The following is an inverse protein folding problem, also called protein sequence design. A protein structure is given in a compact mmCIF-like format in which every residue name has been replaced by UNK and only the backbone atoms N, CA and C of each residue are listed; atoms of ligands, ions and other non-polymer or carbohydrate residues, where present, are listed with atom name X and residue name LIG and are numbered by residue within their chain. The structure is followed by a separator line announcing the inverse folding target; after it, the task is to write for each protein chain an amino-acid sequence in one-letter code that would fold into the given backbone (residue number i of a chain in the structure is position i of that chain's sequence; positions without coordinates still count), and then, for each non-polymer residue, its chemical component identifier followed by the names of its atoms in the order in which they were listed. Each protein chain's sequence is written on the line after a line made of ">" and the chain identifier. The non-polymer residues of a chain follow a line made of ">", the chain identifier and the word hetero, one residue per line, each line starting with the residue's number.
data_IF_927942773588
#
_entry.id   IF_927942773588
#
_cell.length_a   1.000
_cell.length_b   1.000
_cell.length_c   1.000
_cell.angle_alpha   90.00
_cell.angle_beta   90.00
_cell.angle_gamma   90.00
#
_symmetry.space_group_name_H-M   'P 1'
#
loop_
_entity.id
_entity.type
_entity.pdbx_description
1 polymer ?
#
# COMPACT_ATOMS: atom_id res chain seq x y z
N UNK A 1 31.57 0.72 -58.21
CA UNK A 1 30.09 0.88 -58.06
C UNK A 1 29.71 0.26 -56.80
N UNK A 2 28.99 1.01 -55.97
CA UNK A 2 28.19 0.21 -55.07
C UNK A 2 29.12 -0.45 -53.85
N UNK A 3 29.28 -0.20 -53.02
CA UNK A 3 28.80 0.78 -51.54
C UNK A 3 28.29 0.44 -50.63
N UNK A 4 28.55 -0.07 -49.15
CA UNK A 4 28.06 -0.30 -48.51
C UNK A 4 26.88 -0.02 -48.11
N UNK A 5 25.74 -0.98 -47.32
CA UNK A 5 25.12 -0.40 -45.93
C UNK A 5 23.99 -1.42 -45.80
N UNK A 6 24.15 -2.34 -45.08
CA UNK A 6 22.92 -3.16 -44.28
C UNK A 6 23.58 -3.77 -42.98
N UNK A 7 24.56 -3.23 -42.68
CA UNK A 7 24.41 -3.43 -40.97
C UNK A 7 24.14 -1.85 -40.32
N UNK A 8 23.34 -1.13 -40.60
CA UNK A 8 23.00 -0.11 -40.05
C UNK A 8 21.35 0.13 -39.07
N UNK A 9 20.24 -1.11 -39.11
CA UNK A 9 19.24 -0.67 -39.18
C UNK A 9 18.49 -1.58 -38.23
N UNK A 10 19.36 -2.28 -37.13
CA UNK A 10 19.20 -2.86 -36.16
C UNK A 10 19.67 -2.45 -34.81
N UNK A 11 20.88 -1.38 -35.33
CA UNK A 11 20.96 -0.84 -33.48
C UNK A 11 20.50 0.62 -33.24
N UNK A 12 19.65 1.08 -33.98
CA UNK A 12 19.20 2.47 -33.89
C UNK A 12 17.93 2.47 -32.90
N UNK A 13 17.05 1.39 -33.11
CA UNK A 13 15.62 1.35 -32.34
C UNK A 13 15.81 1.18 -30.94
N UNK A 14 16.95 0.06 -30.69
CA UNK A 14 17.32 0.15 -28.88
C UNK A 14 17.49 1.24 -28.11
N UNK A 15 17.70 2.16 -28.65
CA UNK A 15 18.65 3.52 -27.75
C UNK A 15 17.57 4.19 -27.71
N UNK A 16 16.58 4.10 -28.64
CA UNK A 16 15.55 5.64 -27.93
C UNK A 16 14.84 5.56 -26.96
N UNK A 17 14.42 3.78 -26.86
CA UNK A 17 13.42 3.92 -25.82
C UNK A 17 14.07 3.22 -24.21
N UNK A 18 15.34 3.13 -24.33
CA UNK A 18 16.12 2.99 -22.98
C UNK A 18 16.07 4.60 -22.09
N UNK A 19 16.24 5.43 -23.04
CA UNK A 19 16.03 6.97 -22.79
C UNK A 19 15.24 7.36 -22.26
N UNK A 20 14.14 7.36 -23.05
CA UNK A 20 12.79 7.49 -22.37
C UNK A 20 12.09 6.69 -21.11
N UNK A 21 12.94 6.04 -20.83
CA UNK A 21 12.02 4.98 -19.28
C UNK A 21 13.02 5.23 -18.39
N UNK A 22 14.27 6.23 -18.93
CA UNK A 22 15.34 6.37 -17.66
C UNK A 22 14.89 8.15 -17.65
N UNK A 23 14.87 8.98 -18.13
CA UNK A 23 14.08 10.40 -18.47
C UNK A 23 12.78 10.67 -17.25
N UNK A 24 12.04 9.53 -17.42
CA UNK A 24 10.60 9.94 -17.04
C UNK A 24 10.58 9.66 -15.27
N UNK A 25 11.11 8.55 -14.93
CA UNK A 25 11.60 8.21 -13.60
C UNK A 25 11.85 9.23 -12.99
N UNK A 26 12.83 9.65 -13.19
CA UNK A 26 14.22 10.90 -12.37
C UNK A 26 12.99 12.73 -11.92
N UNK A 27 12.40 12.58 -12.59
CA UNK A 27 11.33 13.60 -12.29
C UNK A 27 10.65 14.06 -11.00
N UNK A 28 9.53 13.36 -11.25
CA UNK A 28 8.83 13.10 -10.35
C UNK A 28 8.32 12.19 -9.36
N UNK A 29 9.68 11.20 -8.66
CA UNK A 29 9.64 10.29 -8.25
C UNK A 29 10.70 10.36 -7.06
N UNK A 30 11.84 10.90 -7.85
CA UNK A 30 13.10 11.06 -6.78
C UNK A 30 13.40 12.12 -5.79
N UNK A 31 12.54 13.17 -6.04
CA UNK A 31 12.37 14.58 -5.10
C UNK A 31 12.13 14.18 -3.98
N UNK A 32 10.65 13.22 -3.73
CA UNK A 32 9.95 12.73 -2.67
C UNK A 32 10.85 11.16 -1.56
N UNK A 33 10.74 10.98 -2.66
CA UNK A 33 11.87 9.71 -2.31
C UNK A 33 12.74 10.29 -1.11
N UNK A 34 13.65 10.52 -1.80
CA UNK A 34 14.79 10.93 -0.72
C UNK A 34 14.70 11.53 0.22
N UNK A 35 13.39 12.57 0.34
CA UNK A 35 12.57 13.19 1.68
C UNK A 35 12.07 12.04 2.69
N UNK A 36 11.33 11.42 2.02
CA UNK A 36 10.69 10.22 2.73
C UNK A 36 11.55 9.07 3.50
N UNK A 37 12.71 9.03 2.58
CA UNK A 37 13.21 7.86 3.39
C UNK A 37 14.59 8.63 4.59
N UNK A 38 14.33 10.00 4.18
CA UNK A 38 14.93 10.75 5.40
C UNK A 38 14.08 10.58 7.23
N UNK A 39 12.90 10.98 6.43
CA UNK A 39 12.21 10.87 7.20
C UNK A 39 11.49 9.82 7.39
N UNK A 40 11.82 8.12 7.42
CA UNK A 40 11.54 6.64 7.81
C UNK A 40 12.56 6.60 8.67
N UNK A 41 13.15 7.56 9.48
CA UNK A 41 14.75 7.48 9.86
C UNK A 41 15.11 6.39 11.11
N UNK A 42 15.98 5.59 9.40
CA UNK A 42 16.90 4.39 10.53
C UNK A 42 16.40 2.99 10.16
N UNK A 43 15.54 2.82 10.00
CA UNK A 43 14.54 1.37 9.67
C UNK A 43 14.28 0.88 8.01
N UNK A 44 14.99 -0.19 7.42
CA UNK A 44 14.30 -0.66 6.47
C UNK A 44 12.87 -0.99 6.39
N UNK A 45 12.37 -0.16 5.75
CA UNK A 45 10.69 -0.01 5.77
C UNK A 45 10.22 -1.10 4.63
N UNK A 46 9.57 -2.20 5.32
CA UNK A 46 9.13 -3.18 4.27
C UNK A 46 8.44 -2.75 2.74
N UNK A 47 9.11 -3.44 1.66
CA UNK A 47 7.93 -3.21 0.85
C UNK A 47 6.21 -3.71 0.69
N UNK A 48 5.52 -2.89 0.03
CA UNK A 48 4.02 -3.50 -0.05
C UNK A 48 3.83 -5.13 -0.06
N UNK A 49 5.05 -5.43 -1.37
CA UNK A 49 4.80 -7.13 -1.81
C UNK A 49 5.22 -7.37 -0.25
N UNK A 50 5.92 -7.49 0.26
CA UNK A 50 6.28 -8.32 1.83
C UNK A 50 5.18 -7.48 2.85
N UNK A 51 4.72 -6.48 2.98
CA UNK A 51 3.32 -6.01 3.75
C UNK A 51 2.40 -7.35 3.50
N UNK A 52 1.78 -7.10 1.99
CA UNK A 52 0.62 -7.48 1.31
C UNK A 52 0.19 -8.70 0.48
N UNK A 53 -0.70 -9.76 1.21
CA UNK A 53 -0.18 -10.94 0.50
C UNK A 53 -0.78 -10.60 -0.95
N UNK A 54 -0.67 -11.50 -2.04
CA UNK A 54 -1.15 -11.75 -3.69
C UNK A 54 -2.63 -11.66 -3.46
N UNK A 55 -2.79 -12.96 -2.12
CA UNK A 55 -4.34 -13.22 -2.17
C UNK A 55 -4.31 -13.96 -0.81
N UNK A 56 -6.03 -14.02 -0.14
CA UNK A 56 -5.75 -14.96 0.83
C UNK A 56 -7.56 -15.55 0.94
N UNK A 57 -7.53 -16.79 1.47
CA UNK A 57 -8.51 -17.02 1.60
C UNK A 57 -9.19 -17.45 2.79
N UNK A 58 -10.22 -16.93 3.37
CA UNK A 58 -10.98 -17.55 4.95
C UNK A 58 -12.57 -17.50 4.79
N UNK A 59 -12.74 -19.11 5.47
CA UNK A 59 -14.29 -19.33 5.14
C UNK A 59 -14.76 -19.00 4.09
N UNK A 60 -14.45 -19.45 2.72
CA UNK A 60 -14.96 -19.98 1.44
C UNK A 60 -14.64 -18.83 0.56
N UNK A 61 -14.51 -17.56 1.04
CA UNK A 61 -13.93 -16.67 -0.22
C UNK A 61 -12.36 -16.18 -0.54
N UNK A 62 -12.50 -15.86 -1.36
CA UNK A 62 -11.02 -15.70 -1.80
C UNK A 62 -10.53 -14.31 -2.34
N UNK A 63 -9.96 -13.85 -1.79
CA UNK A 63 -9.70 -12.23 -1.88
C UNK A 63 -8.29 -11.99 -2.61
N UNK A 64 -8.32 -11.30 -4.08
CA UNK A 64 -7.50 -11.48 -4.51
C UNK A 64 -6.93 -9.90 -4.71
N UNK A 65 -5.84 -9.27 -4.86
CA UNK A 65 -5.13 -8.00 -4.34
C UNK A 65 -5.06 -7.52 -6.17
N UNK A 66 -5.82 -6.09 -6.78
CA UNK A 66 -6.52 -5.60 -7.98
C UNK A 66 -5.38 -4.61 -7.41
N UNK A 67 -5.04 -3.88 -6.17
CA UNK A 67 -3.79 -2.88 -6.44
C UNK A 67 -3.19 -3.74 -5.34
N UNK A 68 -1.64 -3.43 -5.33
CA UNK A 68 -0.56 -3.69 -4.16
C UNK A 68 0.84 -2.90 -4.72
N UNK A 69 0.89 -1.52 -4.63
CA UNK A 69 2.27 -0.78 -4.64
C UNK A 69 2.93 -1.04 -3.78
N UNK A 70 4.20 -1.22 -4.11
CA UNK A 70 5.73 -1.89 -3.56
C UNK A 70 6.04 -0.50 -2.80
N UNK A 71 5.82 0.61 -3.64
CA UNK A 71 6.77 2.08 -2.83
C UNK A 71 5.38 2.84 -1.47
N UNK A 72 6.36 3.38 -0.72
CA UNK A 72 5.37 4.30 -0.03
C UNK A 72 5.20 5.47 -0.77
N UNK A 73 4.06 6.11 -0.20
CA UNK A 73 3.98 7.93 -0.63
C UNK A 73 3.59 8.32 0.58
N UNK A 74 4.29 9.75 0.65
CA UNK A 74 4.11 10.81 1.93
C UNK A 74 2.76 11.04 2.20
N UNK A 75 2.59 11.19 3.75
CA UNK A 75 1.23 11.44 3.72
C UNK A 75 0.92 12.60 3.96
N UNK A 76 -0.34 13.05 3.24
CA UNK A 76 -0.57 14.61 3.43
C UNK A 76 -0.62 15.12 5.02
N UNK A 77 0.22 16.16 5.04
CA UNK A 77 1.14 16.89 6.60
C UNK A 77 -0.39 16.89 7.48
N UNK A 78 -0.67 15.46 8.24
CA UNK A 78 -1.07 15.43 9.40
C UNK A 78 -0.91 15.00 10.36
N UNK A 79 -0.72 15.17 11.24
CA UNK A 79 -0.55 14.40 12.67
C UNK A 79 0.43 13.58 13.04
N UNK A 80 1.94 14.05 12.18
CA UNK A 80 2.83 13.28 12.17
C UNK A 80 3.06 11.86 11.73
N UNK A 81 1.54 11.52 10.39
CA UNK A 81 2.03 10.51 9.71
C UNK A 81 3.12 11.03 8.42
N UNK A 82 4.35 10.07 8.15
CA UNK A 82 5.15 9.98 7.26
C UNK A 82 4.82 9.44 6.36
N UNK A 83 4.51 8.23 5.97
CA UNK A 83 4.18 7.44 4.53
C UNK A 83 2.80 6.70 5.06
N UNK A 84 2.67 6.57 3.64
CA UNK A 84 1.29 5.41 4.01
C UNK A 84 1.72 4.67 2.47
N UNK A 85 0.90 3.59 2.69
CA UNK A 85 0.83 2.67 1.44
C UNK A 85 -0.45 1.53 1.95
N UNK A 86 -1.31 1.44 0.23
CA UNK A 86 -2.52 0.92 0.50
C UNK A 86 -2.55 -0.21 -0.66
N UNK A 87 -3.30 -0.91 0.11
CA UNK A 87 -3.42 -2.08 -1.31
C UNK A 87 -4.91 -2.40 -1.00
N UNK A 88 -5.44 -2.83 -2.69
CA UNK A 88 -6.74 -3.13 -2.76
C UNK A 88 -7.23 -4.82 -2.83
N UNK A 89 -8.07 -5.41 -2.37
CA UNK A 89 -8.41 -6.87 -3.04
C UNK A 89 -9.99 -6.97 -3.76
N UNK A 90 -10.46 -7.68 -4.30
CA UNK A 90 -11.19 -7.80 -4.70
C UNK A 90 -12.03 -9.27 -4.61
N UNK A 91 -13.15 -9.86 -4.14
CA UNK A 91 -13.35 -11.28 -4.39
C UNK A 91 -15.12 -11.40 -5.39
N UNK A 92 -14.83 -11.78 -6.17
CA UNK A 92 -15.73 -12.08 -7.29
C UNK A 92 -17.02 -12.70 -7.03
N UNK A 93 -17.28 -13.15 -6.00
CA UNK A 93 -18.07 -14.38 -5.63
C UNK A 93 -17.45 -14.56 -3.69
N UNK A 94 -18.25 -14.18 -2.72
CA UNK A 94 -19.55 -13.11 -2.73
C UNK A 94 -18.25 -11.56 -3.81
N UNK A 95 -19.32 -10.83 -3.82
CA UNK A 95 -18.81 -9.31 -4.30
C UNK A 95 -18.55 -8.39 -3.32
N UNK A 96 -16.72 -8.47 -2.99
CA UNK A 96 -16.20 -7.99 -1.75
C UNK A 96 -15.40 -6.87 -1.99
N UNK A 97 -15.31 -5.90 -2.06
CA UNK A 97 -13.90 -4.97 -2.18
C UNK A 97 -13.29 -5.00 -0.57
N UNK A 98 -12.03 -5.05 -0.48
CA UNK A 98 -11.05 -5.04 0.51
C UNK A 98 -10.20 -3.98 0.61
N UNK A 99 -10.05 -2.81 0.95
CA UNK A 99 -8.89 -1.49 1.56
C UNK A 99 -7.97 -2.17 2.70
N UNK A 100 -6.82 -2.19 2.67
CA UNK A 100 -6.07 -2.23 3.33
C UNK A 100 -4.84 -0.82 3.43
N UNK A 101 -4.65 -0.43 4.56
CA UNK A 101 -3.57 0.46 4.99
C UNK A 101 -2.90 0.36 5.52
N UNK A 102 -1.25 0.58 5.48
CA UNK A 102 -0.49 1.02 6.12
C UNK A 102 -0.09 2.35 6.31
N UNK A 103 0.51 3.21 7.81
CA UNK A 103 0.76 4.12 7.79
C UNK A 103 1.70 3.89 8.54
N UNK A 104 3.35 4.82 8.29
CA UNK A 104 4.18 4.80 9.40
C UNK A 104 4.03 6.33 10.02
N UNK A 105 3.85 6.86 11.59
CA UNK A 105 3.99 7.55 12.08
C UNK A 105 5.55 7.88 13.06
N UNK A 106 5.96 9.38 13.48
CA UNK A 106 6.89 9.97 14.25
C UNK A 106 6.90 9.04 15.55
N UNK A 107 6.01 8.30 15.85
CA UNK A 107 6.08 7.55 17.03
C UNK A 107 4.47 6.97 17.43
N UNK A 108 4.74 5.85 18.08
CA UNK A 108 3.65 4.84 18.89
C UNK A 108 2.66 5.58 19.43
N UNK A 109 2.81 7.13 19.80
CA UNK A 109 1.52 7.26 20.35
C UNK A 109 0.76 8.56 19.40
N UNK A 110 1.87 9.01 18.48
CA UNK A 110 1.12 9.37 17.20
C UNK A 110 -0.11 8.41 16.44
N UNK A 111 0.73 6.88 16.22
CA UNK A 111 0.02 6.06 15.75
C UNK A 111 -1.32 5.48 16.19
N UNK A 112 -0.99 5.72 17.96
CA UNK A 112 -2.11 5.28 18.58
C UNK A 112 -3.18 6.28 19.03
N UNK A 113 -2.94 7.86 18.56
CA UNK A 113 -3.95 9.24 18.30
C UNK A 113 -4.38 8.46 17.18
N UNK A 114 -3.98 8.69 16.19
CA UNK A 114 -4.82 8.07 14.97
C UNK A 114 -5.14 6.62 14.67
N UNK A 115 -5.16 5.40 15.40
CA UNK A 115 -6.00 4.10 15.25
C UNK A 115 -7.76 5.11 16.29
N UNK A 116 -6.97 5.97 17.73
CA UNK A 116 -8.50 6.23 18.41
C UNK A 116 -9.26 6.76 17.91
N UNK A 117 -8.45 8.21 17.04
CA UNK A 117 -9.47 9.19 16.29
C UNK A 117 -9.99 8.56 15.35
N UNK A 118 -9.79 7.49 14.69
CA UNK A 118 -10.62 6.51 13.15
C UNK A 118 -11.68 5.97 13.99
N UNK A 119 -11.18 5.09 15.10
CA UNK A 119 -12.60 4.46 15.77
C UNK A 119 -13.54 5.47 16.29
N UNK A 120 -12.97 6.54 16.52
CA UNK A 120 -14.09 7.20 17.39
C UNK A 120 -15.33 8.37 15.88
N UNK A 121 -14.30 8.49 15.18
CA UNK A 121 -14.73 9.12 13.83
C UNK A 121 -15.84 7.77 13.04
N UNK A 122 -15.17 6.50 13.13
CA UNK A 122 -16.65 5.38 12.82
C UNK A 122 -17.86 5.25 13.92
N UNK A 123 -17.48 5.34 15.39
CA UNK A 123 -18.28 4.94 15.66
C UNK A 123 -19.39 6.52 15.48
N UNK A 124 -18.71 7.32 15.56
CA UNK A 124 -20.16 8.86 15.67
C UNK A 124 -20.69 8.87 14.41
N UNK A 125 -20.00 8.15 13.49
CA UNK A 125 -20.88 8.11 12.03
C UNK A 125 -21.38 6.80 11.75
N UNK A 126 -21.79 6.42 13.05
CA UNK A 126 -22.06 4.82 12.86
C UNK A 126 -21.75 3.75 11.45
N UNK A 127 -20.32 3.98 11.35
CA UNK A 127 -19.73 3.01 10.38
C UNK A 127 -19.43 1.78 11.26
N UNK A 128 -19.18 1.82 12.32
CA UNK A 128 -18.82 0.93 13.38
C UNK A 128 -19.33 -0.56 12.48
N UNK A 129 -18.64 -1.35 12.65
CA UNK A 129 -18.49 -3.04 11.99
C UNK A 129 -18.14 -3.06 10.90
N UNK A 130 -17.50 -1.84 9.69
CA UNK A 130 -16.72 -2.30 8.51
C UNK A 130 -14.98 -2.36 8.65
N UNK A 131 -14.26 -2.26 9.54
CA UNK A 131 -13.42 -1.65 9.99
C UNK A 131 -12.46 -2.62 11.12
N UNK A 132 -10.87 -2.45 10.68
CA UNK A 132 -10.18 -3.38 11.26
C UNK A 132 -8.99 -2.23 11.92
N UNK A 133 -8.43 -1.84 12.51
CA UNK A 133 -7.40 -1.07 13.33
C UNK A 133 -6.52 -1.22 13.95
N UNK A 134 -5.40 -1.17 14.17
CA UNK A 134 -4.33 -1.84 14.90
C UNK A 134 -3.14 -0.77 14.93
N UNK A 135 -2.47 -0.46 15.90
CA UNK A 135 -1.25 -0.39 15.76
C UNK A 135 0.10 -1.46 16.33
N UNK A 136 0.90 -1.27 15.60
CA UNK A 136 2.21 -2.49 16.19
C UNK A 136 3.77 -1.16 15.79
N UNK A 137 4.18 -0.94 16.89
CA UNK A 137 5.31 0.49 16.98
C UNK A 137 5.10 1.79 16.51
N UNK A 138 5.81 2.41 16.02
CA UNK A 138 5.63 3.40 14.92
C UNK A 138 4.01 3.29 13.67
N UNK A 139 3.73 2.23 13.71
CA UNK A 139 2.89 2.00 12.25
C UNK A 139 1.18 1.50 12.76
N UNK A 140 0.71 2.26 12.05
CA UNK A 140 -0.86 2.01 12.37
C UNK A 140 -1.30 0.77 11.09
N UNK A 141 -1.87 -0.17 11.31
CA UNK A 141 -2.51 -0.94 10.14
C UNK A 141 -4.63 -0.55 10.25
N UNK A 142 -4.92 -0.15 9.38
CA UNK A 142 -6.47 -0.23 9.00
C UNK A 142 -6.58 -0.92 7.49
N UNK A 143 -7.93 -1.45 8.02
CA UNK A 143 -8.78 -2.19 6.66
C UNK A 143 -9.76 -2.19 7.16
N UNK A 144 -10.56 -2.21 5.52
CA UNK A 144 -12.13 -1.47 5.82
C UNK A 144 -12.61 -2.23 4.50
N UNK A 145 -13.89 -2.61 4.55
CA UNK A 145 -14.66 -4.36 3.49
C UNK A 145 -15.22 -3.29 3.04
N UNK A 146 -16.14 -3.21 1.76
CA UNK A 146 -17.40 -2.88 1.33
C UNK A 146 -17.42 -4.27 0.75
N UNK A 147 -19.09 -4.47 1.53
CA UNK A 147 -19.55 -5.54 1.23
C UNK A 147 -20.73 -5.07 -0.13
N UNK A 148 -20.75 -5.88 -0.87
CA UNK A 148 -21.73 -5.80 -1.56
C UNK A 148 -23.18 -7.21 -1.88
N UNK A 149 -22.86 -7.80 -1.42
CA UNK A 149 -23.78 -8.99 -1.45
C UNK A 149 -22.93 -10.06 0.03
N UNK A 150 -22.05 -10.17 0.69
CA UNK A 150 -21.82 -10.84 1.67
C UNK A 150 -22.60 -10.38 2.98
N UNK A 151 -22.40 -10.96 4.17
CA UNK A 151 -22.88 -10.65 5.74
C UNK A 151 -21.95 -10.37 6.64
N UNK A 152 -20.57 -10.58 6.00
CA UNK A 152 -19.22 -10.08 7.20
C UNK A 152 -18.42 -9.27 6.61
N UNK A 153 -18.60 -8.30 6.38
CA UNK A 153 -17.06 -7.26 6.34
C UNK A 153 -16.34 -7.31 7.06
N UNK A 154 -16.46 -7.45 8.52
CA UNK A 154 -16.25 -7.63 9.81
C UNK A 154 -15.02 -8.49 9.59
N UNK A 155 -15.38 -9.65 9.28
CA UNK A 155 -14.39 -10.92 9.46
C UNK A 155 -13.53 -10.58 8.33
N UNK A 156 -13.50 -9.74 7.43
CA UNK A 156 -12.77 -9.83 6.25
C UNK A 156 -11.57 -8.84 6.44
N UNK A 157 -11.74 -7.78 6.79
CA UNK A 157 -11.35 -6.65 7.36
C UNK A 157 -10.53 -7.01 8.29
N UNK A 158 -11.09 -8.00 9.68
CA UNK A 158 -10.26 -8.45 10.89
C UNK A 158 -9.01 -8.92 10.29
N UNK A 159 -9.57 -10.31 9.01
CA UNK A 159 -8.55 -11.04 8.83
C UNK A 159 -7.30 -10.52 7.68
N UNK A 160 -7.48 -9.97 6.79
CA UNK A 160 -6.40 -9.13 6.29
C UNK A 160 -6.17 -8.06 7.04
N UNK A 161 -6.16 -7.43 8.31
CA UNK A 161 -5.76 -6.36 8.91
C UNK A 161 -4.47 -7.05 9.89
N UNK A 162 -4.87 -7.81 10.21
CA UNK A 162 -4.29 -8.77 11.35
C UNK A 162 -2.93 -9.44 10.52
N UNK A 163 -3.26 -10.29 9.43
CA UNK A 163 -2.05 -10.65 8.59
C UNK A 163 -1.20 -9.74 7.70
N UNK A 164 -1.37 -8.29 8.08
CA UNK A 164 -0.45 -7.46 7.28
C UNK A 164 -0.13 -6.95 8.63
N UNK A 165 -0.77 -6.79 10.04
CA UNK A 165 0.04 -6.59 11.30
C UNK A 165 1.14 -7.39 11.47
N UNK A 166 0.96 -8.87 11.31
CA UNK A 166 1.98 -9.65 11.50
C UNK A 166 3.04 -9.53 10.60
N UNK A 167 3.24 -8.96 9.80
CA UNK A 167 4.25 -8.43 8.77
C UNK A 167 5.18 -7.55 8.81
N UNK A 168 4.28 -6.30 9.90
CA UNK A 168 5.23 -5.43 10.32
C UNK A 168 6.44 -5.60 11.56
N UNK A 169 7.33 -4.59 10.98
CA UNK A 169 8.59 -4.57 12.09
C UNK A 169 7.81 -4.55 13.55
N UNK A 170 8.43 -5.84 14.88
CA UNK A 170 8.31 -5.76 15.79
C UNK A 170 9.42 -4.74 16.58
N UNK A 171 8.71 -3.11 16.98
CA UNK A 171 8.88 -2.81 18.03
C UNK A 171 9.50 -2.54 19.00
#
# INVERSE_FOLDING_TARGET
>A
MGNDSNFGKRATAAIGVIASVLGILTFFGISNWNTLTSKLSGSAQPSGTELFPVSFTHQGWTLTATSRPDTWDECEEDWGCIANIKAQYTAEDPGLIVMVSVSVYSDSEAATRHVEEQRQWEQSNDVGGYGYSAVSGSYSVTAGAIDFQTNDPYTASSTIGRQVLSRLPLE
#
